data_IF_305671327749
#
_entry.id   IF_305671327749
#
_cell.length_a   1.000
_cell.length_b   1.000
_cell.length_c   1.000
_cell.angle_alpha   90.00
_cell.angle_beta   90.00
_cell.angle_gamma   90.00
#
_symmetry.space_group_name_H-M   'P 1'
#
loop_
_entity.id
_entity.type
_entity.pdbx_description
1 polymer ?
#
# COMPACT_ATOMS: atom_id res chain seq x y z
N UNK A 1 -12.17 -7.25 -14.28
CA UNK A 1 -12.66 -7.49 -12.55
C UNK A 1 -10.65 -7.15 -12.57
N UNK A 2 -10.19 -7.74 -12.60
CA UNK A 2 -8.69 -7.73 -11.62
C UNK A 2 -7.83 -6.06 -11.64
N UNK A 3 -8.47 -5.13 -12.52
CA UNK A 3 -7.58 -3.71 -12.66
C UNK A 3 -9.00 -3.08 -11.33
N UNK A 4 -10.00 -3.71 -11.83
CA UNK A 4 -11.09 -2.87 -10.56
C UNK A 4 -11.08 -3.61 -9.28
N UNK A 5 -10.44 -4.68 -8.88
CA UNK A 5 -10.28 -5.16 -7.88
C UNK A 5 -9.14 -4.37 -7.14
N UNK A 6 -8.23 -4.01 -8.04
CA UNK A 6 -6.77 -3.53 -7.43
C UNK A 6 -7.18 -1.79 -6.61
N UNK A 7 -7.95 -1.16 -7.76
CA UNK A 7 -8.69 0.18 -7.37
C UNK A 7 -9.64 -0.12 -6.28
N UNK A 8 -10.09 -0.91 -6.14
CA UNK A 8 -11.49 -1.38 -5.07
C UNK A 8 -10.26 -1.31 -3.55
N UNK A 9 -9.19 -1.90 -3.43
CA UNK A 9 -7.69 -2.85 -2.62
C UNK A 9 -7.63 -0.97 -2.53
N UNK A 10 -6.90 -0.21 -3.25
CA UNK A 10 -6.54 1.02 -3.35
C UNK A 10 -6.94 1.89 -2.81
N UNK A 11 -8.66 2.17 -3.16
CA UNK A 11 -9.45 2.91 -2.75
C UNK A 11 -9.84 2.77 -1.28
N UNK A 12 -9.96 1.49 -0.64
CA UNK A 12 -10.22 1.00 1.09
C UNK A 12 -8.76 1.32 1.93
N UNK A 13 -7.80 1.02 1.00
CA UNK A 13 -6.64 1.39 1.61
C UNK A 13 -6.20 2.64 2.35
N UNK A 14 -6.88 4.00 1.07
CA UNK A 14 -6.40 5.12 1.02
C UNK A 14 -7.17 5.54 2.40
N UNK A 15 -8.38 4.87 2.62
CA UNK A 15 -9.51 5.21 3.27
C UNK A 15 -9.03 5.21 5.29
N UNK A 16 -8.29 4.06 5.49
CA UNK A 16 -7.40 4.13 6.81
C UNK A 16 -5.63 3.85 6.78
N UNK A 17 -5.32 3.99 5.70
CA UNK A 17 -3.72 4.84 5.36
C UNK A 17 -3.92 6.80 6.02
N UNK A 18 -4.60 7.02 6.06
CA UNK A 18 -4.63 8.80 6.20
C UNK A 18 -4.73 8.78 7.79
N UNK A 19 -5.65 8.37 8.07
CA UNK A 19 -5.70 8.27 9.64
C UNK A 19 -4.22 7.83 10.59
N UNK A 20 -3.69 6.17 9.70
CA UNK A 20 -3.00 5.59 10.52
C UNK A 20 -1.55 5.72 10.02
N UNK A 21 -1.48 6.75 9.18
CA UNK A 21 -0.43 8.14 8.71
C UNK A 21 -0.04 8.67 9.99
N UNK A 22 -1.35 9.19 10.08
CA UNK A 22 -0.95 10.86 11.22
C UNK A 22 -0.87 10.40 12.66
N UNK A 23 -1.52 9.13 13.17
CA UNK A 23 -1.10 8.32 14.91
C UNK A 23 0.09 7.80 14.76
N UNK A 24 0.12 7.11 14.38
CA UNK A 24 1.60 5.68 14.02
C UNK A 24 3.05 6.01 13.91
N UNK A 25 3.28 7.63 13.13
CA UNK A 25 4.03 8.05 13.25
C UNK A 25 5.01 7.60 11.79
N UNK A 26 5.56 8.20 10.90
CA UNK A 26 6.17 8.05 9.39
C UNK A 26 6.75 6.65 9.60
N UNK A 27 7.98 6.10 10.65
CA UNK A 27 8.98 5.24 10.08
C UNK A 27 8.05 3.59 9.89
N UNK A 28 7.20 3.14 10.92
CA UNK A 28 6.69 2.05 10.95
C UNK A 28 5.40 2.25 9.63
N UNK A 29 4.97 2.95 9.60
CA UNK A 29 4.26 3.25 8.44
C UNK A 29 4.43 2.54 7.08
N UNK A 30 5.71 3.40 6.66
CA UNK A 30 6.58 3.17 5.33
C UNK A 30 7.16 1.54 5.80
N UNK A 31 7.52 0.78 6.60
CA UNK A 31 7.85 -0.57 6.95
C UNK A 31 7.12 -1.41 6.74
N UNK A 32 5.55 -0.93 7.23
CA UNK A 32 4.42 -1.63 6.87
C UNK A 32 3.98 -2.39 5.57
N UNK A 33 4.14 -0.61 5.08
CA UNK A 33 2.85 -0.79 3.61
C UNK A 33 3.86 -1.79 2.66
N UNK A 34 6.10 -1.20 3.02
CA UNK A 34 6.65 -1.99 2.30
C UNK A 34 6.61 -3.96 2.40
N UNK A 35 6.70 -3.90 3.63
CA UNK A 35 6.22 -5.15 3.56
C UNK A 35 5.08 -5.96 3.45
N UNK A 36 3.90 -5.32 3.19
CA UNK A 36 2.50 -5.97 2.91
C UNK A 36 2.67 -5.94 1.72
N UNK A 37 3.62 -5.06 0.69
CA UNK A 37 3.80 -5.07 -0.60
C UNK A 37 4.13 -6.12 -1.34
N UNK A 38 5.59 -6.53 -0.73
CA UNK A 38 6.49 -7.56 -0.80
C UNK A 38 5.66 -9.09 -0.69
N UNK A 39 5.12 -9.02 0.17
CA UNK A 39 4.20 -10.19 0.68
C UNK A 39 2.91 -10.59 -0.45
N UNK A 40 2.64 -9.57 -0.41
CA UNK A 40 1.42 -9.32 -1.42
C UNK A 40 1.73 -9.63 -3.40
N UNK A 41 3.04 -9.13 -3.25
CA UNK A 41 3.60 -9.60 -5.01
C UNK A 41 4.16 -10.91 -4.77
N UNK A 42 4.93 -11.22 -3.61
CA UNK A 42 4.88 -13.42 -3.66
C UNK A 42 3.44 -14.30 -3.93
N UNK A 43 2.79 -13.88 -3.04
CA UNK A 43 1.37 -14.13 -2.97
C UNK A 43 0.75 -14.10 -4.59
N UNK A 44 0.78 -13.20 -5.55
CA UNK A 44 0.75 -13.02 -6.88
C UNK A 44 1.18 -13.85 -7.35
N UNK A 45 2.45 -14.07 -7.31
CA UNK A 45 4.07 -14.79 -8.22
C UNK A 45 3.05 -16.62 -7.72
N UNK A 46 2.66 -16.57 -6.73
CA UNK A 46 1.74 -18.32 -6.37
C UNK A 46 0.94 -18.22 -6.70
N UNK A 47 0.08 -17.56 -7.18
CA UNK A 47 -1.27 -17.69 -8.42
C UNK A 47 -1.38 -18.80 -9.26
N UNK A 48 -2.29 -19.89 -9.30
CA UNK A 48 -2.25 -20.78 -10.31
C UNK A 48 -3.63 -20.53 -11.03
N UNK A 49 -4.41 -19.66 -10.42
CA UNK A 49 -6.01 -19.49 -11.38
C UNK A 49 -6.33 -18.34 -11.34
N UNK A 50 -7.11 -17.93 -12.29
CA UNK A 50 -7.20 -16.61 -12.73
C UNK A 50 -8.07 -15.73 -11.43
N UNK A 51 -9.07 -16.39 -11.08
CA UNK A 51 -9.72 -16.37 -9.66
C UNK A 51 -8.27 -15.87 -8.49
N UNK A 52 -7.94 -16.71 -7.99
CA UNK A 52 -6.95 -16.61 -7.12
C UNK A 52 -5.93 -15.11 -7.85
N UNK A 53 -5.70 -14.79 -8.66
CA UNK A 53 -4.89 -13.58 -9.25
C UNK A 53 -5.95 -12.84 -9.23
N UNK A 54 -7.18 -12.44 -8.94
CA UNK A 54 -8.27 -10.98 -8.85
C UNK A 54 -7.94 -10.97 -7.52
N UNK A 55 -8.17 -11.99 -6.61
CA UNK A 55 -8.39 -11.86 -4.99
C UNK A 55 -6.88 -11.52 -4.40
N UNK A 56 -5.99 -12.15 -4.80
CA UNK A 56 -4.43 -11.39 -4.63
C UNK A 56 -4.02 -10.14 -5.40
N UNK A 57 -4.71 -9.86 -6.10
CA UNK A 57 -4.51 -8.28 -6.92
C UNK A 57 -5.43 -7.37 -5.56
N UNK A 58 -5.94 -7.88 -4.76
CA UNK A 58 -6.35 -6.77 -4.09
C UNK A 58 -5.69 -6.31 -3.23
N UNK A 59 -4.34 -7.40 -2.59
CA UNK A 59 -3.66 -6.88 -1.34
C UNK A 59 -2.79 -6.15 -2.02
N UNK A 60 -2.03 -5.78 -3.14
CA UNK A 60 -1.19 -5.27 -3.82
C UNK A 60 -2.04 -3.75 -4.01
N UNK A 61 -3.34 -4.04 -3.58
CA UNK A 61 -4.20 -2.32 -4.17
C UNK A 61 -4.05 -1.85 -2.80
N UNK A 62 -4.23 -2.42 -1.72
CA UNK A 62 -4.44 -1.90 -0.37
C UNK A 62 -2.42 -1.72 -0.07
N UNK A 63 -1.69 -2.42 -0.46
CA UNK A 63 -0.15 -2.10 0.10
C UNK A 63 0.14 -0.63 -1.17
N UNK A 64 -0.42 -0.56 -2.37
CA UNK A 64 -0.04 0.51 -3.14
C UNK A 64 -0.67 1.91 -2.55
N UNK A 65 -1.69 2.06 -1.52
CA UNK A 65 -2.54 3.05 -1.13
C UNK A 65 -1.27 3.71 -0.15
N UNK A 66 -0.46 2.34 0.64
CA UNK A 66 0.49 2.64 1.34
C UNK A 66 1.45 3.03 1.06
N UNK A 67 2.27 3.27 -0.44
CA UNK A 67 2.85 3.47 -1.23
C UNK A 67 2.58 5.54 -1.50
N UNK A 68 1.32 5.66 -1.40
CA UNK A 68 1.25 7.21 -1.88
C UNK A 68 1.38 8.04 -0.55
N UNK A 69 1.33 7.26 0.91
CA UNK A 69 1.51 7.89 1.87
C UNK A 69 3.33 7.86 2.29
N UNK A 70 3.32 6.91 1.84
CA UNK A 70 5.35 6.58 1.76
C UNK A 70 5.75 7.84 0.74
N UNK A 71 5.41 8.23 -0.62
CA UNK A 71 5.72 9.45 -1.11
C UNK A 71 5.84 10.51 -0.40
N UNK A 72 4.48 10.75 0.02
CA UNK A 72 4.26 12.53 0.79
C UNK A 72 5.24 12.61 2.16
N UNK A 73 5.42 11.24 3.03
CA UNK A 73 6.05 11.38 3.89
C UNK A 73 7.85 11.60 3.81
N UNK A 74 7.91 10.54 2.50
CA UNK A 74 9.62 10.55 2.15
C UNK A 74 9.57 11.84 1.67
N UNK A 75 9.22 12.90 0.85
CA UNK A 75 9.33 14.07 0.47
C UNK A 75 9.36 15.15 2.23
N UNK A 76 8.65 14.52 2.82
CA UNK A 76 8.12 15.82 3.88
C UNK A 76 9.79 15.40 5.27
N UNK A 77 10.16 14.48 4.90
CA UNK A 77 11.79 13.71 5.31
C UNK A 77 13.00 14.55 4.46
N UNK A 78 12.70 14.47 3.53
CA UNK A 78 13.61 14.88 2.63
C UNK A 78 13.73 16.65 2.43
N UNK A 79 12.78 17.09 2.72
CA UNK A 79 12.05 18.49 2.55
C UNK A 79 12.28 18.49 4.07
N UNK A 80 13.53 18.63 5.29
CA UNK A 80 13.11 19.18 6.95
C UNK A 80 12.82 20.96 6.50
N UNK A 81 11.94 21.13 7.16
CA UNK A 81 11.63 22.73 6.77
C UNK A 81 13.11 23.84 7.29
N UNK A 82 13.87 24.08 6.17
CA UNK A 82 14.43 25.01 6.89
C UNK A 82 13.71 26.43 7.07
N UNK A 83 13.97 26.68 8.68
CA UNK A 83 13.82 27.87 8.85
C UNK A 83 14.70 28.60 8.54
#
# INVERSE_FOLDING_TARGET
>A
MTLSTYILGFAVGQLFYGPMADSLGRKPVILGGTLVFAAAAVACALAQTIDQLIVMRFFPGLAAAAASVVINALMRDIYPNEE
#
